data_IF_192203360332
#
_entry.id   IF_192203360332
#
_cell.length_a   1.000
_cell.length_b   1.000
_cell.length_c   1.000
_cell.angle_alpha   90.00
_cell.angle_beta   90.00
_cell.angle_gamma   90.00
#
_symmetry.space_group_name_H-M   'P 1'
#
loop_
_entity.id
_entity.type
_entity.pdbx_description
1 polymer ?
#
# COMPACT_ATOMS: atom_id res chain seq x y z
N UNK A 1 15.66 -10.11 -10.75
CA UNK A 1 14.24 -10.20 -10.12
C UNK A 1 14.82 -11.27 -8.93
N UNK A 2 13.73 -11.20 -7.39
CA UNK A 2 14.39 -11.87 -6.49
C UNK A 2 13.55 -12.94 -6.41
N UNK A 3 12.89 -13.76 -7.43
CA UNK A 3 12.79 -14.97 -7.43
C UNK A 3 13.28 -15.19 -8.81
N UNK A 4 13.28 -16.90 -9.12
CA UNK A 4 13.54 -17.20 -10.26
C UNK A 4 12.59 -17.71 -10.75
N UNK A 5 12.41 -17.57 -12.57
CA UNK A 5 10.77 -17.77 -12.96
C UNK A 5 10.97 -19.28 -12.99
N UNK A 6 10.12 -20.12 -13.45
CA UNK A 6 9.71 -21.75 -13.14
C UNK A 6 8.77 -22.04 -13.71
N UNK A 7 8.60 -23.18 -14.79
CA UNK A 7 7.38 -23.03 -15.49
C UNK A 7 7.11 -24.93 -15.12
N UNK A 8 5.49 -24.86 -14.89
CA UNK A 8 4.46 -24.27 -15.01
C UNK A 8 4.66 -22.86 -14.07
N UNK A 9 3.44 -21.82 -14.45
CA UNK A 9 4.18 -20.36 -13.46
C UNK A 9 3.26 -20.93 -12.10
N UNK A 10 4.14 -20.98 -11.18
CA UNK A 10 3.05 -21.13 -9.73
C UNK A 10 2.26 -20.11 -9.40
N UNK A 11 1.43 -20.40 -8.42
CA UNK A 11 0.66 -19.54 -7.53
C UNK A 11 0.80 -18.08 -7.21
N UNK A 12 0.21 -17.07 -7.46
CA UNK A 12 1.11 -15.89 -6.83
C UNK A 12 1.55 -16.03 -5.44
N UNK A 13 0.93 -16.12 -4.47
CA UNK A 13 1.64 -16.58 -2.84
C UNK A 13 2.91 -17.47 -2.71
N UNK A 14 3.25 -18.78 -3.75
CA UNK A 14 4.29 -19.68 -3.89
C UNK A 14 5.04 -18.56 -4.57
N UNK A 15 5.30 -18.05 -5.20
CA UNK A 15 5.58 -16.75 -5.98
C UNK A 15 6.67 -15.68 -4.91
N UNK A 16 5.31 -15.39 -4.28
CA UNK A 16 5.32 -14.21 -3.14
C UNK A 16 6.67 -15.05 -2.03
N UNK A 17 5.93 -16.13 -1.46
CA UNK A 17 6.89 -16.72 -0.86
C UNK A 17 8.74 -17.16 -0.43
N UNK A 18 8.80 -17.40 -2.16
CA UNK A 18 10.38 -18.09 -2.93
C UNK A 18 10.97 -16.40 -2.84
N UNK A 19 10.59 -15.12 -2.64
CA UNK A 19 11.02 -13.98 -3.04
C UNK A 19 12.42 -14.11 -2.00
N UNK A 20 13.18 -13.57 -2.03
CA UNK A 20 14.61 -13.21 -1.44
C UNK A 20 14.06 -11.56 -1.42
N UNK A 21 13.80 -11.30 0.03
CA UNK A 21 13.04 -9.87 0.47
C UNK A 21 14.59 -8.91 0.84
N UNK A 22 14.36 -7.44 0.47
CA UNK A 22 16.01 -6.84 0.40
C UNK A 22 15.24 -6.12 1.81
N UNK A 23 16.03 -5.99 2.86
CA UNK A 23 15.59 -5.14 4.06
C UNK A 23 15.08 -3.90 3.71
N UNK A 24 14.49 -3.50 4.49
CA UNK A 24 13.63 -1.92 3.83
C UNK A 24 15.14 -1.02 4.01
N UNK A 25 15.68 -0.92 5.12
CA UNK A 25 16.76 0.16 5.51
C UNK A 25 17.78 -0.26 4.07
N UNK A 26 17.91 -0.48 3.24
CA UNK A 26 19.09 -0.86 2.45
C UNK A 26 18.07 0.01 0.91
N UNK A 27 16.90 -0.69 1.18
CA UNK A 27 15.75 -0.37 -0.34
C UNK A 27 16.25 1.53 -0.11
N UNK A 28 15.52 1.87 1.51
CA UNK A 28 15.77 3.32 1.71
C UNK A 28 17.34 3.79 1.14
N UNK A 29 18.43 3.55 1.99
CA UNK A 29 19.39 4.06 1.04
C UNK A 29 19.63 4.15 -0.20
N UNK A 30 19.25 3.27 -1.11
CA UNK A 30 19.07 3.23 -2.68
C UNK A 30 18.45 4.72 -3.21
N UNK A 31 17.53 4.94 -2.45
CA UNK A 31 16.67 6.27 -2.85
C UNK A 31 17.51 7.48 -2.01
N UNK A 32 18.50 7.54 -1.35
CA UNK A 32 18.99 8.49 -0.44
C UNK A 32 18.17 9.44 1.09
N UNK A 33 17.58 8.04 1.48
CA UNK A 33 16.83 8.13 2.77
C UNK A 33 17.65 7.54 3.43
N UNK A 34 18.22 8.11 4.83
CA UNK A 34 19.08 7.73 6.31
C UNK A 34 17.76 6.91 7.26
N UNK A 35 17.98 5.94 8.04
CA UNK A 35 17.34 5.88 9.26
C UNK A 35 16.64 6.70 9.95
N UNK A 36 17.02 7.45 9.77
CA UNK A 36 16.56 8.86 11.19
C UNK A 36 15.16 9.16 10.14
N UNK A 37 14.95 8.99 9.16
CA UNK A 37 13.95 9.26 7.79
C UNK A 37 13.04 8.45 7.99
N UNK A 38 12.72 7.25 8.47
CA UNK A 38 11.86 6.30 8.39
C UNK A 38 11.69 5.46 10.07
N UNK A 39 10.29 4.70 10.19
CA UNK A 39 10.17 4.28 11.37
C UNK A 39 9.91 2.75 10.76
N UNK A 40 10.47 2.03 11.32
CA UNK A 40 10.26 0.83 10.93
C UNK A 40 9.31 -0.15 11.43
N UNK A 41 8.79 -0.82 10.58
CA UNK A 41 7.74 -1.84 10.58
C UNK A 41 8.47 -3.76 10.43
N UNK A 42 8.91 -4.24 11.28
CA UNK A 42 9.57 -5.13 11.43
C UNK A 42 10.80 -4.95 9.74
N UNK A 43 11.21 -5.94 9.28
CA UNK A 43 12.52 -5.51 8.71
C UNK A 43 12.33 -5.22 7.04
N UNK A 44 11.11 -5.80 6.27
CA UNK A 44 10.62 -5.18 5.06
C UNK A 44 9.44 -4.22 4.81
N UNK A 45 9.46 -3.34 5.90
CA UNK A 45 8.41 -2.28 5.91
C UNK A 45 9.33 -1.19 6.73
N UNK A 46 8.38 -0.23 5.92
CA UNK A 46 8.78 1.53 6.81
C UNK A 46 7.88 2.53 6.64
N UNK A 47 7.34 3.18 7.77
CA UNK A 47 7.12 4.35 7.56
C UNK A 47 7.71 5.50 6.77
N UNK A 48 7.64 6.62 6.01
CA UNK A 48 8.86 7.29 5.89
C UNK A 48 8.33 8.45 6.32
N UNK A 49 9.10 9.61 6.96
CA UNK A 49 8.44 11.03 8.11
C UNK A 49 8.35 12.09 6.48
N UNK A 50 7.59 12.82 6.68
CA UNK A 50 7.15 13.75 6.03
C UNK A 50 7.66 15.19 5.66
N UNK A 51 9.21 15.59 7.03
CA UNK A 51 9.66 16.23 6.32
C UNK A 51 10.83 15.70 5.50
N UNK A 52 10.91 14.47 5.14
CA UNK A 52 12.29 14.73 3.83
C UNK A 52 11.37 15.59 2.72
N UNK A 53 10.17 16.07 2.59
CA UNK A 53 9.41 16.98 1.50
C UNK A 53 10.34 17.68 1.85
N UNK A 54 10.79 18.58 2.73
CA UNK A 54 11.46 19.45 2.98
C UNK A 54 13.19 19.45 2.79
N UNK A 55 13.32 18.49 3.53
CA UNK A 55 15.14 17.62 3.00
C UNK A 55 15.38 17.62 1.64
N UNK A 56 14.11 17.24 0.53
CA UNK A 56 14.20 17.58 -0.69
C UNK A 56 13.86 18.13 -1.77
N UNK A 57 13.09 19.55 -1.40
CA UNK A 57 12.64 20.49 -1.73
C UNK A 57 13.05 21.23 -2.82
N UNK A 58 14.31 21.31 -3.28
CA UNK A 58 15.41 21.31 -4.16
C UNK A 58 15.51 20.46 -4.96
N UNK A 59 15.35 19.38 -5.32
CA UNK A 59 15.28 18.19 -6.02
C UNK A 59 14.43 18.52 -6.80
N UNK A 60 14.58 18.36 -8.02
CA UNK A 60 13.65 18.67 -9.61
C UNK A 60 12.60 17.18 -9.44
N UNK A 61 11.31 17.85 -9.81
CA UNK A 61 10.23 16.62 -9.71
C UNK A 61 10.35 15.53 -10.91
N UNK A 62 10.27 13.85 -10.34
CA UNK A 62 9.95 13.27 -11.49
C UNK A 62 9.34 12.98 -12.61
N UNK A 63 9.47 11.67 -13.70
CA UNK A 63 8.27 11.76 -14.34
C UNK A 63 7.09 11.33 -13.72
N UNK A 64 5.88 11.39 -13.75
CA UNK A 64 4.84 11.19 -13.37
C UNK A 64 4.17 10.32 -14.51
N UNK A 65 4.23 9.00 -14.11
CA UNK A 65 3.48 8.10 -15.38
C UNK A 65 2.04 7.43 -14.85
N UNK A 66 0.87 7.80 -15.15
CA UNK A 66 -0.42 7.11 -14.59
C UNK A 66 -0.56 6.11 -15.46
N UNK A 67 -1.39 5.48 -14.90
CA UNK A 67 -1.57 3.44 -15.17
C UNK A 67 -3.17 3.48 -15.02
N UNK A 68 -4.01 3.52 -16.47
CA UNK A 68 -5.24 3.63 -16.69
C UNK A 68 -5.43 2.03 -17.22
N UNK A 69 -6.86 1.91 -17.30
CA UNK A 69 -7.59 0.90 -18.08
C UNK A 69 -9.05 1.22 -18.55
N UNK A 70 -9.12 0.35 -19.51
CA UNK A 70 -10.57 0.27 -19.76
C UNK A 70 -11.87 0.25 -18.76
N UNK A 71 -12.99 0.51 -19.43
CA UNK A 71 -14.50 0.02 -18.11
C UNK A 71 -14.20 -1.54 -17.64
N UNK A 72 -14.07 -1.63 -16.35
CA UNK A 72 -13.37 -3.40 -15.93
C UNK A 72 -14.77 -4.53 -16.36
N UNK A 73 -13.86 -5.21 -16.66
CA UNK A 73 -14.77 -6.78 -17.51
C UNK A 73 -15.05 -8.23 -16.61
N UNK A 74 -15.80 -8.93 -16.69
CA UNK A 74 -15.13 -10.26 -15.47
C UNK A 74 -14.14 -10.53 -15.78
N UNK A 75 -13.49 -10.56 -16.57
CA UNK A 75 -11.85 -11.24 -17.41
C UNK A 75 -11.00 -10.63 -16.76
N UNK A 76 -10.82 -9.21 -16.05
CA UNK A 76 -9.70 -9.40 -15.50
C UNK A 76 -8.42 -8.00 -16.35
N UNK A 77 -8.31 -6.75 -16.22
CA UNK A 77 -7.67 -5.91 -16.90
C UNK A 77 -5.97 -6.01 -16.99
N UNK A 78 -5.48 -6.47 -14.99
CA UNK A 78 -4.19 -6.44 -14.54
C UNK A 78 -3.86 -5.11 -14.63
N UNK A 79 -4.26 -4.18 -14.77
CA UNK A 79 -4.03 -2.84 -14.32
C UNK A 79 -3.39 -2.81 -13.04
N UNK A 80 -3.31 -3.59 -12.29
CA UNK A 80 -1.74 -3.78 -10.85
C UNK A 80 -1.19 -4.28 -11.66
N UNK A 81 -0.89 -5.45 -12.17
CA UNK A 81 0.08 -5.83 -12.47
C UNK A 81 0.88 -5.05 -13.70
N UNK A 82 0.72 -4.16 -14.41
CA UNK A 82 1.13 -3.71 -15.61
C UNK A 82 1.65 -2.81 -14.82
N UNK A 83 1.09 -1.61 -13.93
CA UNK A 83 1.79 -0.72 -13.17
C UNK A 83 3.12 -1.29 -12.60
N UNK A 84 2.94 -2.47 -11.68
CA UNK A 84 4.27 -3.08 -11.07
C UNK A 84 5.39 -3.70 -12.27
N UNK A 85 4.61 -3.94 -13.55
CA UNK A 85 5.07 -4.59 -14.69
C UNK A 85 6.62 -3.13 -15.00
N UNK A 86 5.70 -1.99 -15.67
CA UNK A 86 6.12 -1.03 -16.10
C UNK A 86 7.25 -0.67 -15.30
N UNK A 87 7.01 -0.50 -13.92
CA UNK A 87 8.50 0.18 -12.96
C UNK A 87 9.36 -1.16 -13.23
N UNK A 88 9.17 -2.41 -12.93
CA UNK A 88 10.13 -2.77 -13.02
C UNK A 88 11.09 -3.22 -14.54
N UNK A 89 10.27 -2.83 -15.49
CA UNK A 89 10.89 -2.57 -16.53
C UNK A 89 11.70 -1.48 -16.65
N UNK A 90 11.25 -0.19 -16.39
CA UNK A 90 12.40 0.84 -16.25
C UNK A 90 12.82 0.73 -15.28
N UNK A 91 13.31 -0.01 -14.37
CA UNK A 91 14.20 -0.06 -13.21
C UNK A 91 15.24 -1.00 -14.70
N UNK A 92 14.87 -2.42 -14.81
CA UNK A 92 15.85 -3.27 -15.62
C UNK A 92 16.61 -1.93 -17.16
N UNK A 93 16.18 -0.73 -17.59
CA UNK A 93 16.56 -0.07 -18.66
C UNK A 93 17.52 0.45 -17.78
N UNK A 94 17.83 0.92 -16.45
CA UNK A 94 18.45 1.62 -15.91
C UNK A 94 18.20 2.93 -15.48
N UNK A 95 16.37 3.35 -15.18
CA UNK A 95 15.77 3.87 -14.59
C UNK A 95 15.68 4.29 -13.15
N UNK A 96 16.11 5.36 -12.62
CA UNK A 96 15.07 5.06 -10.96
C UNK A 96 13.81 5.48 -11.14
N UNK A 97 12.60 4.44 -10.35
CA UNK A 97 11.23 4.59 -10.45
C UNK A 97 10.82 4.07 -9.22
N UNK A 98 9.64 4.70 -8.48
CA UNK A 98 8.99 4.33 -8.03
C UNK A 98 7.62 3.59 -8.07
N UNK A 99 7.03 2.81 -7.40
CA UNK A 99 5.46 2.22 -7.76
C UNK A 99 5.14 2.84 -6.36
N UNK A 100 3.59 3.44 -6.69
CA UNK A 100 2.32 3.75 -5.77
C UNK A 100 1.10 3.17 -6.02
N UNK A 101 0.75 2.15 -4.69
CA UNK A 101 -0.35 1.79 -5.34
C UNK A 101 -1.21 1.67 -3.94
N UNK A 102 -2.43 1.81 -3.99
CA UNK A 102 -3.42 1.78 -3.14
C UNK A 102 -3.00 0.70 -2.26
N UNK A 103 -2.89 0.97 -0.69
CA UNK A 103 -3.41 -0.22 -0.09
C UNK A 103 -5.00 -0.85 -0.10
N UNK A 104 -5.02 -2.34 -0.20
CA UNK A 104 -6.29 -2.95 -0.31
C UNK A 104 -6.95 -2.69 1.06
N UNK A 105 -8.26 -3.00 0.91
CA UNK A 105 -9.25 -3.24 1.77
C UNK A 105 -8.85 -4.97 2.41
N UNK A 106 -9.10 -5.20 4.21
CA UNK A 106 -8.69 -6.03 4.75
C UNK A 106 -9.58 -6.85 4.78
N UNK A 107 -11.61 -6.35 4.10
CA UNK A 107 -12.64 -7.55 4.72
C UNK A 107 -12.46 -8.37 3.06
N UNK A 108 -12.26 -7.82 1.71
CA UNK A 108 -12.42 -9.06 0.60
C UNK A 108 -11.48 -9.82 0.85
N UNK A 109 -10.39 -9.93 1.75
CA UNK A 109 -9.15 -11.25 2.46
C UNK A 109 -9.91 -12.36 2.48
N UNK A 110 -10.88 -11.73 3.28
CA UNK A 110 -11.96 -12.95 4.22
C UNK A 110 -12.82 -13.35 3.22
N UNK A 111 -12.91 -13.53 1.96
CA UNK A 111 -14.28 -13.08 1.02
C UNK A 111 -13.71 -13.65 -0.27
N UNK A 112 -13.98 -13.26 -1.21
CA UNK A 112 -14.04 -13.92 -2.60
C UNK A 112 -12.38 -13.58 -2.98
N UNK A 113 -11.63 -12.76 -2.96
CA UNK A 113 -10.71 -11.63 -4.00
C UNK A 113 -8.97 -12.05 -2.77
N UNK A 114 -8.57 -12.87 -2.87
CA UNK A 114 -7.43 -13.27 -2.38
C UNK A 114 -6.12 -12.66 -3.60
N UNK A 115 -5.93 -11.53 -3.08
CA UNK A 115 -4.51 -10.90 -3.70
C UNK A 115 -4.74 -9.48 -4.49
N UNK A 116 -4.61 -8.43 -3.69
CA UNK A 116 -4.67 -7.38 -4.75
C UNK A 116 -3.12 -6.20 -5.09
N UNK A 117 -2.03 -7.18 -4.89
CA UNK A 117 -0.89 -6.69 -4.59
C UNK A 117 0.03 -6.63 -5.84
N UNK A 118 -0.82 -7.21 -7.26
CA UNK A 118 -0.16 -7.38 -8.38
C UNK A 118 -0.52 -9.19 -8.68
N UNK A 119 0.47 -9.45 -9.92
CA UNK A 119 0.24 -11.21 -9.73
C UNK A 119 1.49 -11.62 -10.98
N UNK A 120 1.49 -12.76 -10.71
CA UNK A 120 2.53 -13.44 -11.51
C UNK A 120 4.19 -13.19 -10.90
N UNK A 121 4.92 -12.92 -11.46
CA UNK A 121 6.21 -12.31 -11.11
C UNK A 121 5.93 -10.54 -11.04
N UNK A 122 5.19 -9.97 -10.95
CA UNK A 122 4.98 -8.50 -10.74
C UNK A 122 3.98 -8.32 -10.00
N UNK A 123 4.68 -8.35 -8.69
CA UNK A 123 3.55 -7.94 -7.43
C UNK A 123 4.74 -7.18 -6.46
N UNK A 124 3.81 -6.97 -5.51
CA UNK A 124 4.13 -6.04 -3.89
C UNK A 124 4.89 -6.72 -2.57
N UNK A 125 5.72 -7.47 -2.22
CA UNK A 125 5.72 -8.01 -1.14
C UNK A 125 6.78 -7.84 0.25
N UNK A 126 5.99 -7.72 1.27
CA UNK A 126 5.58 -9.07 1.48
C UNK A 126 4.09 -9.05 1.57
N UNK A 127 3.47 -9.77 0.56
CA UNK A 127 2.14 -9.92 0.09
C UNK A 127 0.83 -10.24 1.29
N UNK A 128 1.48 -11.36 2.38
CA UNK A 128 0.17 -11.21 3.51
C UNK A 128 0.49 -9.69 4.26
N UNK A 129 1.26 -9.79 4.84
CA UNK A 129 1.53 -7.94 5.30
C UNK A 129 0.37 -7.07 5.02
N UNK A 130 0.86 -7.12 3.13
CA UNK A 130 -0.22 -5.94 2.11
C UNK A 130 -1.58 -6.19 2.35
N UNK A 131 -2.18 -7.07 2.46
CA UNK A 131 -3.18 -7.78 2.40
C UNK A 131 -4.41 -8.33 3.54
N UNK A 132 -3.16 -7.74 5.02
CA UNK A 132 -4.09 -7.72 6.14
C UNK A 132 -4.13 -6.26 7.02
N UNK A 133 -2.70 -6.14 7.90
CA UNK A 133 -2.65 -4.85 8.60
C UNK A 133 -1.57 -3.61 8.49
N UNK A 134 -0.83 -4.83 7.23
CA UNK A 134 0.52 -3.74 6.66
C UNK A 134 1.00 -2.87 7.69
N UNK A 135 0.40 -1.32 8.19
CA UNK A 135 1.48 -0.31 8.93
C UNK A 135 0.08 0.31 10.03
N UNK A 136 -1.30 -0.03 9.58
CA UNK A 136 -2.32 -0.03 10.60
C UNK A 136 -2.96 1.31 10.12
N UNK A 137 -2.92 1.55 9.11
CA UNK A 137 -3.29 3.14 8.30
C UNK A 137 -5.24 2.72 8.42
N UNK A 138 -5.26 1.96 7.99
CA UNK A 138 -7.12 1.17 8.00
C UNK A 138 -7.82 1.74 9.24
N UNK A 139 -6.65 1.29 9.98
CA UNK A 139 -7.64 1.06 11.73
C UNK A 139 -7.17 2.53 11.86
N UNK A 140 -6.19 3.35 12.22
CA UNK A 140 -6.10 4.68 11.92
C UNK A 140 -7.21 5.45 11.54
N UNK A 141 -7.68 5.44 10.57
CA UNK A 141 -8.62 6.24 9.54
C UNK A 141 -10.11 5.38 10.07
N UNK A 142 -10.25 4.15 10.40
CA UNK A 142 -11.40 3.72 11.26
C UNK A 142 -11.85 4.22 12.52
N UNK A 143 -10.74 4.40 13.67
CA UNK A 143 -10.37 4.66 14.58
C UNK A 143 -10.98 5.97 14.48
N UNK A 144 -10.61 7.23 13.64
CA UNK A 144 -11.10 8.60 13.79
C UNK A 144 -12.11 8.47 13.45
N UNK A 145 -12.99 7.86 11.91
CA UNK A 145 -14.19 8.05 11.87
C UNK A 145 -15.16 7.22 12.65
N UNK A 146 -15.08 6.39 13.39
CA UNK A 146 -15.58 6.16 14.74
C UNK A 146 -15.88 6.70 15.67
N UNK A 147 -14.74 7.98 15.84
CA UNK A 147 -14.58 8.41 16.96
C UNK A 147 -15.48 9.68 16.79
N UNK A 148 -15.05 10.38 15.70
CA UNK A 148 -16.37 11.44 14.80
C UNK A 148 -17.92 10.95 15.55
N UNK A 149 -18.02 9.65 14.83
CA UNK A 149 -19.63 9.15 14.82
C UNK A 149 -20.08 9.15 16.46
N UNK A 150 -19.17 8.62 17.61
CA UNK A 150 -19.64 8.45 18.40
C UNK A 150 -19.14 10.09 19.00
N UNK A 151 -18.43 10.89 18.93
CA UNK A 151 -18.53 12.10 19.28
C UNK A 151 -20.14 12.74 19.04
N UNK A 152 -20.53 12.73 18.01
CA UNK A 152 -21.97 12.99 17.52
C UNK A 152 -23.03 12.66 18.00
N UNK A 153 -23.43 11.30 18.54
CA UNK A 153 -24.23 10.73 19.22
C UNK A 153 -24.58 11.17 20.42
N UNK A 154 -23.38 11.31 20.93
CA UNK A 154 -23.42 11.41 22.33
C UNK A 154 -23.52 13.45 22.73
N UNK A 155 -23.27 14.05 21.58
CA UNK A 155 -23.91 15.51 21.56
C UNK A 155 -25.29 15.60 21.13
N UNK A 156 -26.15 14.71 20.25
CA UNK A 156 -27.30 14.35 20.31
C UNK A 156 -27.92 13.93 21.14
N UNK A 157 -27.52 12.60 22.09
CA UNK A 157 -28.30 12.63 23.43
C UNK A 157 -28.22 12.97 24.60
N UNK A 158 -26.78 13.60 24.76
CA UNK A 158 -26.94 15.28 25.29
C UNK A 158 -28.36 15.69 25.59
N UNK A 159 -28.09 16.50 24.28
CA UNK A 159 -29.16 17.82 24.03
C UNK A 159 -30.75 16.98 23.74
N UNK A 160 -30.65 15.64 23.60
CA UNK A 160 -32.21 15.22 23.56
C UNK A 160 -32.73 15.14 25.25
N UNK A 161 -31.97 14.49 26.05
CA UNK A 161 -31.84 14.80 28.12
C UNK A 161 -32.37 16.39 28.63
N UNK A 162 -32.00 17.26 27.56
CA UNK A 162 -31.85 18.68 28.23
C UNK A 162 -32.87 19.46 27.61
N UNK A 163 -33.58 18.75 26.28
CA UNK A 163 -34.51 19.28 25.34
C UNK A 163 -35.80 19.44 26.96
N UNK A 164 -36.45 20.63 26.58
CA UNK A 164 -37.53 20.81 27.51
C UNK A 164 -39.07 20.29 26.97
N UNK A 165 -38.83 19.59 26.04
CA UNK A 165 -39.25 18.59 24.63
C UNK A 165 -40.59 17.80 26.05
N UNK A 166 -39.84 17.36 26.65
CA UNK A 166 -40.99 16.58 28.06
C UNK A 166 -41.16 17.33 29.29
N UNK A 167 -41.44 18.70 29.53
CA UNK A 167 -42.27 19.64 29.74
C UNK A 167 -43.40 20.35 28.93
#
# INVERSE_FOLDING_TARGET
MPVKRVEPVPSDIEIAQAAELIPIVEVAKNVGLSEDDIDLHGKWKAKVHLDVLEKFKDRPNGKYIDVTAITPTPLGEGKTVTTIGVSQGLHYIGKKVFTCIRQPSQGPTFGIKGGAAGGGYAQIVPMEDFNLHLTGDIHAVGAAHNLLAAAINNRMAKEARWSTSFL
#
